data_IF_161782840328
#
_entry.id   IF_161782840328
#
_cell.length_a   1.000
_cell.length_b   1.000
_cell.length_c   1.000
_cell.angle_alpha   90.00
_cell.angle_beta   90.00
_cell.angle_gamma   90.00
#
_symmetry.space_group_name_H-M   'P 1'
#
loop_
_entity.id
_entity.type
_entity.pdbx_description
1 polymer ?
#
# COMPACT_ATOMS: atom_id res chain seq x y z
N UNK A 1 -10.08 -3.31 -74.08
CA UNK A 1 -9.62 -4.00 -73.28
C UNK A 1 -8.84 -2.67 -72.55
N UNK A 2 -8.74 -2.45 -71.20
CA UNK A 2 -8.09 -1.85 -70.03
C UNK A 2 -8.09 -2.41 -69.08
N UNK A 3 -6.95 -2.27 -68.04
CA UNK A 3 -6.57 -3.09 -67.06
C UNK A 3 -7.08 -2.44 -66.11
N UNK A 4 -7.86 -3.28 -65.24
CA UNK A 4 -8.21 -2.37 -64.01
C UNK A 4 -7.31 -2.41 -63.04
N UNK A 5 -6.87 -1.43 -62.56
CA UNK A 5 -6.15 -1.01 -61.74
C UNK A 5 -7.21 -1.59 -60.25
N UNK A 6 -6.65 -2.44 -59.49
CA UNK A 6 -7.30 -2.69 -58.09
C UNK A 6 -6.71 -1.86 -57.51
N UNK A 7 -7.50 -0.58 -56.59
CA UNK A 7 -6.43 0.29 -55.64
C UNK A 7 -6.62 -0.53 -54.41
N UNK A 8 -5.61 -0.53 -53.41
CA UNK A 8 -5.50 -1.37 -52.20
C UNK A 8 -6.31 -1.01 -51.43
N UNK A 9 -6.78 -1.46 -50.81
CA UNK A 9 -7.82 -1.06 -49.45
C UNK A 9 -6.67 -1.10 -48.24
N UNK A 10 -6.57 0.28 -48.13
CA UNK A 10 -5.58 0.22 -46.90
C UNK A 10 -6.98 0.24 -45.51
N UNK A 11 -6.61 -1.09 -44.73
CA UNK A 11 -7.26 -1.21 -43.79
C UNK A 11 -6.98 -0.30 -42.92
N UNK A 12 -7.02 0.85 -42.69
CA UNK A 12 -6.06 1.53 -41.53
C UNK A 12 -7.06 1.09 -39.80
N UNK A 13 -6.76 -0.12 -40.07
CA UNK A 13 -6.52 -1.00 -38.33
C UNK A 13 -5.91 0.18 -37.43
N UNK A 14 -6.48 1.23 -37.34
CA UNK A 14 -5.79 2.20 -36.16
C UNK A 14 -6.47 1.16 -35.10
N UNK A 15 -5.34 0.20 -34.23
CA UNK A 15 -4.85 0.20 -33.37
C UNK A 15 -5.14 1.03 -32.33
N UNK A 16 -6.29 1.17 -31.38
CA UNK A 16 -6.57 1.94 -30.38
C UNK A 16 -5.20 2.05 -29.35
N UNK A 17 -4.66 2.79 -29.51
CA UNK A 17 -3.65 3.21 -28.47
C UNK A 17 -4.82 2.87 -27.14
N UNK A 18 -4.27 2.23 -26.29
CA UNK A 18 -4.73 1.89 -25.22
C UNK A 18 -4.94 2.94 -24.24
N UNK A 19 -5.84 3.95 -23.80
CA UNK A 19 -4.95 4.98 -23.46
C UNK A 19 -4.51 4.40 -22.43
N UNK A 20 -3.41 5.79 -21.57
CA UNK A 20 -2.72 5.70 -20.55
C UNK A 20 -3.25 4.97 -19.31
N UNK A 21 -3.04 4.36 -18.45
CA UNK A 21 -4.46 4.07 -17.16
C UNK A 21 -4.39 4.89 -16.43
N UNK A 22 -5.68 5.95 -16.57
CA UNK A 22 -6.29 6.60 -15.61
C UNK A 22 -5.88 6.85 -14.30
N UNK A 23 -5.71 7.93 -14.00
CA UNK A 23 -4.77 8.26 -12.75
C UNK A 23 -5.64 7.03 -11.78
N UNK A 24 -4.43 6.58 -11.24
CA UNK A 24 -4.86 5.55 -9.79
C UNK A 24 -5.76 5.78 -9.25
N UNK A 25 -6.95 5.42 -9.40
CA UNK A 25 -8.29 5.11 -8.96
C UNK A 25 -8.47 3.98 -7.54
N UNK A 26 -8.88 4.34 -6.23
CA UNK A 26 -8.92 3.63 -5.80
C UNK A 26 -9.93 2.30 -5.78
N UNK A 27 -11.05 3.07 -6.04
CA UNK A 27 -11.95 1.69 -7.00
C UNK A 27 -11.99 1.83 -8.41
N UNK A 28 -12.75 0.46 -8.82
CA UNK A 28 -12.25 0.62 -10.26
C UNK A 28 -13.71 1.47 -10.94
N UNK A 29 -14.91 1.28 -9.90
CA UNK A 29 -16.14 1.90 -10.19
C UNK A 29 -16.11 2.88 -9.59
N UNK A 30 -16.52 4.23 -10.49
CA UNK A 30 -17.40 5.69 -9.96
C UNK A 30 -18.31 6.14 -9.17
N UNK A 31 -18.76 4.78 -8.83
CA UNK A 31 -20.06 4.97 -7.66
C UNK A 31 -19.59 5.85 -6.48
N UNK A 32 -18.16 5.73 -6.23
CA UNK A 32 -17.97 6.35 -4.45
C UNK A 32 -16.68 7.49 -4.82
N UNK A 33 -17.12 8.33 -4.30
CA UNK A 33 -16.24 9.17 -4.19
C UNK A 33 -14.91 8.89 -3.58
N UNK A 34 -13.81 8.92 -3.92
CA UNK A 34 -12.22 8.84 -3.82
C UNK A 34 -11.93 9.46 -2.66
N UNK A 35 -12.48 10.42 -2.00
CA UNK A 35 -12.41 11.28 -0.78
C UNK A 35 -12.96 10.52 0.16
N UNK A 36 -14.20 9.94 0.08
CA UNK A 36 -14.80 9.01 0.97
C UNK A 36 -14.01 7.66 1.14
N UNK A 37 -13.55 7.20 0.20
CA UNK A 37 -12.85 6.12 0.09
C UNK A 37 -11.27 6.21 0.87
N UNK A 38 -10.91 7.49 0.64
CA UNK A 38 -9.47 7.66 1.60
C UNK A 38 -10.28 8.08 3.17
N UNK A 39 -10.62 8.42 3.24
CA UNK A 39 -11.42 8.70 4.89
C UNK A 39 -11.70 7.27 5.25
N UNK A 40 -12.15 6.32 5.04
CA UNK A 40 -12.04 4.43 4.99
C UNK A 40 -10.82 4.23 5.38
N UNK A 41 -9.81 4.73 4.40
CA UNK A 41 -8.58 4.18 4.60
C UNK A 41 -7.73 4.16 5.81
N UNK A 42 -8.14 5.67 6.04
CA UNK A 42 -7.93 6.54 6.98
C UNK A 42 -8.46 5.70 8.30
N UNK A 43 -9.80 5.75 8.86
CA UNK A 43 -10.13 5.15 9.47
C UNK A 43 -9.65 3.73 10.42
N UNK A 44 -9.50 3.06 8.89
CA UNK A 44 -8.87 1.67 9.09
C UNK A 44 -7.32 1.76 9.71
N UNK A 45 -6.45 2.86 8.97
CA UNK A 45 -4.96 3.00 9.42
C UNK A 45 -4.63 3.19 10.70
N UNK A 46 -5.54 3.66 11.33
CA UNK A 46 -5.93 4.30 12.58
C UNK A 46 -6.11 3.32 13.71
N UNK A 47 -6.58 2.43 12.97
CA UNK A 47 -7.47 1.48 14.05
C UNK A 47 -8.36 1.51 14.83
N UNK A 48 -9.81 2.61 14.19
CA UNK A 48 -11.11 3.44 14.53
C UNK A 48 -11.62 2.55 14.56
N UNK A 49 -12.98 2.01 14.94
CA UNK A 49 -14.37 1.29 14.95
C UNK A 49 -14.66 1.43 13.34
N UNK A 50 -15.12 0.10 12.47
CA UNK A 50 -16.14 0.78 11.58
C UNK A 50 -17.47 1.78 11.73
N UNK A 51 -17.91 1.47 12.50
CA UNK A 51 -18.71 2.27 13.56
C UNK A 51 -18.48 3.92 13.16
N UNK A 52 -17.38 4.48 13.37
CA UNK A 52 -16.28 5.81 13.13
C UNK A 52 -16.32 6.37 11.84
N UNK A 53 -15.58 5.06 11.28
CA UNK A 53 -15.75 5.20 9.51
C UNK A 53 -16.99 5.57 8.70
N UNK A 54 -18.12 4.92 9.24
CA UNK A 54 -19.56 5.08 8.58
C UNK A 54 -19.51 6.21 8.93
N UNK A 55 -19.65 7.17 10.25
CA UNK A 55 -20.05 8.36 10.60
C UNK A 55 -19.38 9.22 9.41
N UNK A 56 -18.34 9.03 9.37
CA UNK A 56 -17.11 10.22 9.16
C UNK A 56 -17.71 10.46 7.37
N UNK A 57 -18.48 9.39 7.12
CA UNK A 57 -18.38 9.14 5.12
C UNK A 57 -19.46 8.84 4.91
N UNK A 58 -20.69 8.63 5.58
CA UNK A 58 -21.54 8.31 5.18
C UNK A 58 -22.33 7.11 4.47
N UNK A 59 -21.07 6.10 4.21
CA UNK A 59 -21.21 4.64 3.69
C UNK A 59 -22.20 3.71 4.09
N UNK A 60 -22.72 3.14 4.05
CA UNK A 60 -23.37 1.87 4.30
C UNK A 60 -22.66 1.17 5.21
N UNK A 61 -22.82 0.40 6.41
CA UNK A 61 -21.77 -0.59 7.17
C UNK A 61 -21.85 -1.71 6.18
N UNK A 62 -22.57 -2.66 5.41
CA UNK A 62 -21.90 -3.08 4.43
C UNK A 62 -20.54 -3.06 3.45
N UNK A 63 -20.79 -1.55 3.10
CA UNK A 63 -20.03 -0.84 1.77
C UNK A 63 -18.32 -0.86 2.84
N UNK A 64 -18.54 -0.30 3.97
CA UNK A 64 -17.48 -0.01 5.06
C UNK A 64 -16.70 -1.07 5.42
N UNK A 65 -17.32 -2.20 5.54
CA UNK A 65 -16.99 -4.12 5.67
C UNK A 65 -16.47 -4.18 4.69
N UNK A 66 -16.94 -4.47 3.41
CA UNK A 66 -15.90 -4.71 2.32
C UNK A 66 -14.98 -4.04 1.90
N UNK A 67 -15.12 -2.64 1.80
CA UNK A 67 -13.77 -1.73 2.15
C UNK A 67 -12.81 -2.29 3.09
N UNK A 68 -12.57 -2.65 4.07
CA UNK A 68 -11.81 -3.37 5.33
C UNK A 68 -11.23 -4.53 4.57
N UNK A 69 -12.32 -5.66 4.40
CA UNK A 69 -11.60 -6.55 3.55
C UNK A 69 -11.03 -6.73 2.43
N UNK A 70 -11.43 -5.67 1.44
CA UNK A 70 -10.40 -5.38 0.32
C UNK A 70 -8.72 -5.29 0.63
N UNK A 71 -8.98 -3.46 2.04
CA UNK A 71 -7.97 -3.65 2.77
C UNK A 71 -7.09 -4.78 2.68
N UNK A 72 -7.85 -5.51 3.44
CA UNK A 72 -6.81 -6.58 4.29
C UNK A 72 -6.07 -7.18 3.27
N UNK A 73 -7.19 -8.07 2.22
CA UNK A 73 -6.77 -8.62 0.92
C UNK A 73 -5.40 -8.13 0.36
N UNK A 74 -5.32 -6.45 0.05
CA UNK A 74 -4.50 -6.06 -0.48
C UNK A 74 -2.81 -6.24 0.16
N UNK A 75 -3.13 -5.79 1.38
CA UNK A 75 -2.17 -6.20 2.48
C UNK A 75 -1.40 -7.45 2.71
N UNK A 76 -2.41 -7.81 2.46
CA UNK A 76 -2.16 -9.66 2.98
C UNK A 76 -1.04 -10.29 1.24
N UNK A 77 -1.69 -9.57 0.12
CA UNK A 77 -0.92 -9.69 -1.33
C UNK A 77 0.45 -9.21 -1.42
N UNK A 78 0.26 -8.21 -0.61
CA UNK A 78 1.75 -7.34 -0.85
C UNK A 78 2.96 -7.61 0.52
N UNK A 79 2.44 -8.78 1.38
CA UNK A 79 2.73 -9.37 2.52
C UNK A 79 3.10 -8.24 3.45
N UNK A 80 2.73 -7.03 3.66
CA UNK A 80 2.23 -6.21 4.67
C UNK A 80 1.40 -6.89 6.06
N UNK A 81 0.70 -7.63 5.42
CA UNK A 81 0.11 -8.66 6.75
C UNK A 81 1.19 -9.99 6.31
N UNK A 82 1.81 -10.59 7.07
CA UNK A 82 2.09 -12.10 7.25
C UNK A 82 0.80 -12.89 7.32
N UNK A 83 0.70 -14.16 6.66
CA UNK A 83 -0.23 -14.98 7.15
C UNK A 83 0.50 -15.81 8.66
N UNK A 84 -0.29 -16.09 9.17
CA UNK A 84 0.00 -16.38 10.85
C UNK A 84 1.14 -17.90 10.10
N UNK A 85 1.05 -18.84 9.25
CA UNK A 85 2.04 -19.73 9.36
C UNK A 85 3.34 -19.23 8.92
N UNK A 86 3.47 -18.29 8.08
CA UNK A 86 4.80 -17.29 7.59
C UNK A 86 5.48 -16.59 8.67
N UNK A 87 4.65 -16.42 9.68
CA UNK A 87 5.05 -15.46 11.05
C UNK A 87 5.44 -16.76 11.91
N UNK A 88 4.28 -18.02 11.89
CA UNK A 88 5.35 -19.19 12.89
C UNK A 88 6.57 -19.46 13.05
N UNK A 89 6.23 -19.87 11.19
CA UNK A 89 8.00 -20.32 10.47
C UNK A 89 9.43 -19.10 10.86
N UNK A 90 8.92 -18.05 10.81
CA UNK A 90 9.94 -17.11 10.62
C UNK A 90 10.21 -16.79 12.48
N UNK A 91 9.55 -17.12 13.12
CA UNK A 91 9.67 -16.85 14.73
C UNK A 91 10.03 -18.01 15.52
N UNK A 92 10.21 -19.53 14.86
CA UNK A 92 10.38 -20.79 15.16
C UNK A 92 12.36 -20.36 14.36
N UNK A 93 12.56 -20.20 13.49
CA UNK A 93 13.32 -19.81 12.90
C UNK A 93 14.32 -19.25 13.66
N UNK A 94 13.90 -17.95 14.03
CA UNK A 94 14.45 -17.12 14.95
C UNK A 94 14.61 -17.60 16.34
N UNK A 95 14.25 -18.64 16.68
CA UNK A 95 14.58 -19.07 18.29
C UNK A 95 15.75 -20.23 17.53
N UNK A 96 15.62 -21.07 16.82
CA UNK A 96 16.17 -21.75 16.23
C UNK A 96 17.95 -21.39 16.11
N UNK A 97 18.11 -19.55 15.44
CA UNK A 97 19.02 -18.93 15.45
C UNK A 97 19.88 -18.58 16.69
N UNK A 98 18.77 -18.92 17.81
CA UNK A 98 19.65 -18.87 19.26
C UNK A 98 19.25 -17.64 19.67
N UNK A 99 18.37 -17.17 19.48
CA UNK A 99 17.92 -15.57 19.77
C UNK A 99 16.89 -15.77 21.01
N UNK A 100 16.30 -14.70 21.84
CA UNK A 100 15.37 -14.26 22.79
C UNK A 100 14.34 -15.57 21.83
N UNK A 101 13.90 -16.35 23.73
CA UNK A 101 12.43 -17.05 23.29
C UNK A 101 11.38 -15.89 22.84
N UNK A 102 10.31 -16.62 21.80
CA UNK A 102 8.78 -15.87 21.80
C UNK A 102 8.00 -16.40 22.64
N UNK A 103 7.27 -15.34 23.15
CA UNK A 103 5.64 -15.95 24.17
C UNK A 103 4.83 -16.14 23.62
N UNK A 104 4.72 -17.30 22.74
CA UNK A 104 3.41 -18.01 22.17
C UNK A 104 2.72 -18.09 22.90
N UNK A 105 2.03 -18.32 24.26
CA UNK A 105 1.51 -18.25 24.76
C UNK A 105 0.07 -16.74 24.97
N UNK A 106 1.47 -15.50 25.31
CA UNK A 106 0.72 -14.29 25.61
C UNK A 106 0.49 -13.66 23.51
N UNK A 107 0.92 -14.21 22.69
CA UNK A 107 0.55 -14.29 21.60
C UNK A 107 -0.76 -14.42 21.13
N UNK A 108 -1.32 -15.83 21.57
CA UNK A 108 -2.21 -16.94 21.20
C UNK A 108 -3.32 -15.87 21.94
N UNK A 109 -3.27 -15.49 23.46
CA UNK A 109 -4.24 -14.84 23.86
C UNK A 109 -4.55 -13.50 23.32
N UNK A 110 -3.59 -12.54 22.95
CA UNK A 110 -3.70 -11.44 22.38
C UNK A 110 -4.56 -11.31 21.26
N UNK A 111 -3.77 -12.54 20.26
CA UNK A 111 -4.40 -12.75 18.96
C UNK A 111 -6.19 -13.07 18.95
N UNK A 112 -6.35 -13.83 20.23
CA UNK A 112 -7.68 -14.32 20.52
C UNK A 112 -8.99 -13.07 20.95
N UNK A 113 -8.08 -12.53 21.24
CA UNK A 113 -8.50 -11.21 22.48
C UNK A 113 -9.42 -10.23 21.54
N UNK A 114 -8.31 -10.49 20.57
CA UNK A 114 -7.78 -9.45 18.89
C UNK A 114 -9.49 -9.53 18.04
N UNK A 115 -9.52 -10.60 18.01
CA UNK A 115 -10.67 -11.54 16.64
C UNK A 115 -11.54 -11.50 17.58
N UNK A 116 -11.76 -12.02 19.02
CA UNK A 116 -12.95 -11.87 19.68
C UNK A 116 -13.97 -10.66 19.48
N UNK A 117 -13.14 -10.06 19.40
CA UNK A 117 -14.00 -7.85 19.53
C UNK A 117 -14.42 -7.73 17.69
N UNK A 118 -14.15 -8.57 17.06
CA UNK A 118 -14.42 -8.02 15.39
C UNK A 118 -15.79 -9.08 15.04
N UNK A 119 -16.55 -8.39 14.62
CA UNK A 119 -17.96 -8.47 14.09
C UNK A 119 -17.72 -9.41 12.29
N UNK A 120 -18.50 -10.08 12.35
CA UNK A 120 -18.20 -10.48 10.67
C UNK A 120 -17.02 -11.54 10.71
N UNK A 121 -16.49 -12.15 11.23
CA UNK A 121 -15.58 -13.25 10.89
C UNK A 121 -16.61 -14.75 10.65
N UNK A 122 -15.88 -15.22 9.20
CA UNK A 122 -16.44 -16.36 8.65
C UNK A 122 -14.84 -17.06 8.25
N UNK A 123 -15.51 -18.91 7.60
CA UNK A 123 -14.45 -19.83 7.41
C UNK A 123 -13.53 -18.98 6.12
N UNK A 124 -14.14 -18.05 5.49
CA UNK A 124 -13.98 -17.71 4.34
C UNK A 124 -13.01 -16.34 4.68
N UNK A 125 -12.76 -15.44 5.36
CA UNK A 125 -12.30 -14.20 5.46
C UNK A 125 -11.27 -14.51 6.64
N UNK A 126 -11.36 -15.46 7.37
CA UNK A 126 -10.72 -15.92 8.85
C UNK A 126 -9.30 -15.59 8.72
N UNK A 127 -8.62 -15.79 7.27
CA UNK A 127 -7.28 -15.61 7.36
C UNK A 127 -6.81 -14.40 7.25
N UNK A 128 -7.48 -13.45 6.54
CA UNK A 128 -7.64 -11.92 6.49
C UNK A 128 -7.63 -11.43 7.88
N UNK A 129 -8.21 -11.59 8.60
CA UNK A 129 -8.72 -10.86 10.20
C UNK A 129 -7.27 -11.70 11.18
N UNK A 130 -6.80 -12.72 10.85
CA UNK A 130 -5.84 -13.83 11.58
C UNK A 130 -5.00 -12.63 11.11
N UNK A 131 -4.02 -12.28 9.85
CA UNK A 131 -3.23 -11.87 9.36
C UNK A 131 -3.03 -10.43 9.67
N UNK A 132 -3.98 -9.52 9.71
CA UNK A 132 -4.45 -8.32 10.49
C UNK A 132 -3.54 -8.43 11.91
N UNK A 133 -4.47 -9.61 12.74
CA UNK A 133 -4.51 -9.66 14.03
C UNK A 133 -2.51 -9.41 14.50
N UNK A 134 -1.92 -10.44 13.89
CA UNK A 134 -0.46 -10.85 13.86
C UNK A 134 0.39 -9.48 13.39
N UNK A 135 -0.31 -8.69 12.39
CA UNK A 135 0.58 -7.02 11.91
C UNK A 135 0.29 -6.31 13.24
N UNK A 136 -1.34 -6.04 14.16
CA UNK A 136 -1.53 -5.24 15.01
C UNK A 136 -0.90 -5.81 16.41
N UNK A 137 -0.61 -7.03 16.68
CA UNK A 137 -0.31 -7.41 17.80
C UNK A 137 1.32 -7.34 18.10
N UNK A 138 1.89 -7.57 17.02
CA UNK A 138 3.11 -8.08 17.05
C UNK A 138 3.92 -6.95 16.03
N UNK A 139 3.72 -6.51 14.66
CA UNK A 139 4.42 -6.08 14.05
C UNK A 139 3.93 -4.75 13.77
N UNK A 140 3.62 -3.93 14.68
CA UNK A 140 2.60 -2.77 14.41
C UNK A 140 3.87 -1.47 14.87
N UNK A 141 4.81 -1.45 14.51
CA UNK A 141 5.92 -0.53 14.29
C UNK A 141 5.75 0.74 13.61
N UNK A 142 4.71 0.94 13.07
CA UNK A 142 4.47 2.03 11.92
C UNK A 142 3.40 2.43 12.56
N UNK A 143 4.21 4.13 12.63
CA UNK A 143 3.23 4.70 12.86
C UNK A 143 1.43 5.08 11.57
N UNK A 144 0.29 4.99 12.37
CA UNK A 144 -0.96 5.12 11.60
C UNK A 144 -1.19 6.06 10.28
N UNK A 145 -0.15 7.15 9.95
CA UNK A 145 -0.07 7.94 8.97
C UNK A 145 0.75 6.77 8.13
N UNK A 146 2.07 6.11 8.34
CA UNK A 146 2.40 5.31 7.60
C UNK A 146 2.17 4.21 7.08
N UNK A 147 1.15 4.25 8.27
CA UNK A 147 -0.06 2.40 7.37
C UNK A 147 -1.06 2.93 6.62
N UNK A 148 -1.71 4.40 6.39
CA UNK A 148 -2.37 4.22 5.62
C UNK A 148 -1.86 4.98 3.91
N UNK A 149 -0.37 5.21 4.21
CA UNK A 149 0.46 5.50 2.73
C UNK A 149 0.69 4.39 2.38
N UNK A 150 0.93 3.32 3.05
CA UNK A 150 1.49 1.87 2.66
C UNK A 150 -0.08 1.53 1.71
N UNK A 151 -0.93 1.44 2.61
CA UNK A 151 -2.10 1.10 2.09
C UNK A 151 -2.83 1.35 0.50
N UNK A 152 -2.63 2.79 0.35
CA UNK A 152 -2.63 3.83 -0.67
C UNK A 152 -1.78 3.47 -1.86
N UNK A 153 -0.41 3.26 -0.90
CA UNK A 153 0.73 2.42 -2.38
C UNK A 153 0.43 1.23 -2.82
N UNK A 154 0.16 0.46 -1.75
CA UNK A 154 -0.51 -1.12 -2.59
C UNK A 154 -1.65 -0.98 -3.14
N UNK A 155 -2.42 -0.04 -3.08
CA UNK A 155 -3.65 0.06 -4.11
C UNK A 155 -3.17 0.31 -5.46
N UNK A 156 -2.44 1.35 -5.51
CA UNK A 156 -1.51 1.61 -6.62
C UNK A 156 -1.08 0.98 -7.62
N UNK A 157 -0.07 0.16 -6.72
CA UNK A 157 0.80 -0.65 -7.61
C UNK A 157 -0.19 -1.85 -7.64
N UNK A 158 -0.97 -2.71 -6.97
CA UNK A 158 -1.45 -3.88 -7.45
C UNK A 158 -2.89 -3.68 -7.88
N UNK A 159 -3.25 -2.18 -7.91
CA UNK A 159 -4.51 -2.33 -8.74
C UNK A 159 -6.05 -1.46 -7.43
N UNK A 160 -7.12 -1.58 -8.21
CA UNK A 160 -7.99 -0.65 -7.05
C UNK A 160 -8.24 -1.79 -6.53
N UNK A 161 -9.11 -1.33 -5.12
CA UNK A 161 -9.54 -2.30 -4.36
C UNK A 161 -10.34 -3.25 -4.46
N UNK A 162 -11.49 -3.10 -5.43
CA UNK A 162 -12.58 -3.88 -5.75
C UNK A 162 -12.57 -5.43 -7.04
N UNK A 163 -11.09 -4.88 -7.28
CA UNK A 163 -10.85 -6.34 -7.99
C UNK A 163 -9.62 -7.04 -7.84
N UNK A 164 -9.38 -8.25 -8.27
CA UNK A 164 -8.35 -8.93 -8.09
C UNK A 164 -6.59 -8.12 -7.73
N UNK A 165 -5.83 -8.64 -6.79
CA UNK A 165 -4.85 -7.89 -6.99
C UNK A 165 -3.63 -8.64 -8.72
N UNK A 166 -3.08 -7.47 -9.50
CA UNK A 166 -2.16 -8.25 -10.31
C UNK A 166 -1.19 -8.48 -10.10
N UNK A 167 -1.22 -10.31 -10.39
CA UNK A 167 0.18 -11.18 -10.15
C UNK A 167 1.37 -10.53 -10.58
N UNK A 168 1.52 -9.68 -11.67
CA UNK A 168 3.01 -8.45 -11.90
C UNK A 168 3.49 -7.67 -11.18
N UNK A 169 2.52 -7.20 -10.39
CA UNK A 169 2.55 -5.93 -9.74
C UNK A 169 3.03 -5.73 -8.26
N UNK A 170 3.06 -6.78 -7.76
CA UNK A 170 3.89 -7.34 -6.00
C UNK A 170 5.44 -6.55 -6.34
N UNK A 171 5.92 -6.77 -6.92
CA UNK A 171 7.37 -6.34 -7.53
C UNK A 171 7.62 -4.23 -7.65
N UNK A 172 6.68 -4.04 -8.10
CA UNK A 172 6.15 -2.74 -7.83
C UNK A 172 5.91 -1.93 -6.51
N UNK A 173 5.40 -3.07 -5.84
CA UNK A 173 5.50 -2.50 -4.25
C UNK A 173 6.51 -2.20 -3.05
N UNK A 174 7.03 -3.59 -3.67
CA UNK A 174 8.52 -4.14 -3.13
C UNK A 174 9.34 -3.03 -3.30
N UNK A 175 9.34 -2.83 -4.71
CA UNK A 175 10.70 -1.21 -4.98
C UNK A 175 10.16 -0.33 -3.70
N UNK A 176 9.02 0.10 -3.82
CA UNK A 176 8.65 0.92 -3.42
C UNK A 176 8.88 1.09 -1.44
N UNK A 177 8.57 -0.04 -0.93
CA UNK A 177 8.84 -0.23 0.75
C UNK A 177 10.15 -0.11 0.67
N UNK A 178 11.60 -1.10 -0.30
CA UNK A 178 12.59 -0.56 -0.17
C UNK A 178 12.94 1.25 -0.22
N UNK A 179 12.47 1.62 -1.06
CA UNK A 179 12.61 3.50 -0.98
C UNK A 179 12.33 3.81 0.38
N UNK A 180 11.02 3.72 0.71
CA UNK A 180 11.03 4.14 2.00
C UNK A 180 11.44 3.93 2.87
N UNK A 181 12.12 2.46 3.26
CA UNK A 181 12.75 2.28 4.23
C UNK A 181 14.43 2.41 3.76
N UNK A 182 14.40 3.13 3.14
CA UNK A 182 15.79 3.84 2.26
C UNK A 182 15.77 5.04 3.17
N UNK A 183 14.55 5.83 2.43
CA UNK A 183 14.57 7.04 3.02
C UNK A 183 14.38 7.14 4.96
N UNK A 184 13.78 6.47 5.63
CA UNK A 184 13.77 6.05 7.09
C UNK A 184 15.10 6.08 7.59
N UNK A 185 16.10 5.04 6.65
CA UNK A 185 17.61 4.49 7.07
C UNK A 185 18.51 5.98 6.80
N UNK A 186 17.87 6.94 6.10
CA UNK A 186 19.06 8.11 5.30
C UNK A 186 18.37 9.03 6.41
N UNK A 187 17.45 9.40 6.84
CA UNK A 187 16.94 9.72 7.54
C UNK A 187 17.65 10.05 9.27
N UNK A 188 17.87 8.65 9.43
CA UNK A 188 17.99 8.34 10.79
C UNK A 188 19.97 8.61 10.87
N UNK A 189 20.23 8.35 9.78
CA UNK A 189 21.82 8.26 9.38
C UNK A 189 22.24 9.87 9.26
N UNK A 190 21.45 10.62 8.70
CA UNK A 190 21.56 12.06 9.12
C UNK A 190 21.45 12.64 10.60
N UNK A 191 20.85 12.07 10.99
CA UNK A 191 20.06 12.43 12.39
C UNK A 191 21.40 12.35 13.22
N UNK A 192 22.03 11.34 13.16
CA UNK A 192 22.94 10.39 14.04
C UNK A 192 24.44 11.23 13.35
N UNK A 193 24.77 12.15 12.50
CA UNK A 193 25.35 12.85 12.08
C UNK A 193 26.88 12.45 11.37
N UNK A 194 26.51 11.38 11.09
CA UNK A 194 27.81 10.23 10.23
C UNK A 194 28.14 10.67 9.07
N UNK A 195 29.52 11.57 8.82
CA UNK A 195 29.85 12.21 7.69
C UNK A 195 30.14 11.58 6.50
N UNK A 196 30.42 9.93 6.99
CA UNK A 196 30.30 9.34 5.55
C UNK A 196 29.16 9.25 4.55
N UNK A 197 27.77 9.18 5.55
CA UNK A 197 26.40 8.83 5.16
C UNK A 197 26.06 10.31 4.61
N UNK A 198 26.17 11.38 5.26
CA UNK A 198 25.89 12.66 4.00
C UNK A 198 26.31 12.90 3.08
N UNK A 199 27.98 12.27 2.66
CA UNK A 199 28.63 12.48 1.39
C UNK A 199 27.66 11.53 0.91
N UNK A 200 27.30 10.36 0.54
CA UNK A 200 26.36 9.49 0.16
C UNK A 200 24.98 10.02 -0.47
N UNK A 201 24.46 10.79 0.80
CA UNK A 201 23.33 11.24 0.61
C UNK A 201 22.84 12.72 -0.31
N UNK A 202 24.42 12.94 -0.49
CA UNK A 202 24.52 14.64 -1.60
C UNK A 202 24.37 13.59 -3.11
N UNK A 203 25.19 12.86 -3.22
CA UNK A 203 25.83 12.42 -4.34
C UNK A 203 24.96 11.74 -5.13
N UNK A 204 23.96 11.14 -4.62
CA UNK A 204 22.84 10.07 -5.27
C UNK A 204 21.41 10.40 -4.99
N UNK A 205 21.10 11.57 -4.35
CA UNK A 205 19.37 11.62 -4.13
C UNK A 205 19.06 11.77 -5.15
N UNK A 206 19.64 13.18 -6.10
CA UNK A 206 19.16 13.85 -7.45
C UNK A 206 19.57 12.85 -8.46
N UNK A 207 20.60 11.97 -8.65
CA UNK A 207 20.56 11.15 -9.91
C UNK A 207 19.48 10.12 -9.99
N UNK A 208 19.39 9.42 -8.52
CA UNK A 208 18.45 8.18 -9.43
C UNK A 208 16.64 8.16 -8.78
N UNK A 209 16.37 10.25 -8.46
CA UNK A 209 14.59 10.17 -8.64
C UNK A 209 14.55 10.85 -9.59
N UNK A 210 15.54 11.47 -10.92
CA UNK A 210 15.26 11.85 -12.19
C UNK A 210 15.30 10.71 -12.87
N UNK A 211 16.08 9.73 -12.95
CA UNK A 211 16.42 8.72 -13.98
C UNK A 211 14.76 7.41 -14.04
N UNK A 212 14.18 8.13 -13.24
CA UNK A 212 13.14 6.72 -12.50
C UNK A 212 12.01 6.88 -13.08
N UNK A 213 11.18 8.32 -13.34
CA UNK A 213 9.86 8.61 -13.75
C UNK A 213 9.75 10.17 -13.97
N UNK A 214 9.80 11.18 -15.21
CA UNK A 214 10.04 12.03 -14.95
C UNK A 214 8.55 13.43 -14.63
N UNK A 215 7.26 12.13 -14.51
CA UNK A 215 5.91 12.90 -13.43
C UNK A 215 6.16 12.38 -12.44
N UNK A 216 7.40 12.35 -11.43
CA UNK A 216 7.78 12.91 -10.08
C UNK A 216 8.57 13.65 -9.83
N UNK A 217 8.83 14.39 -10.61
CA UNK A 217 9.30 16.18 -10.65
C UNK A 217 8.51 16.89 -10.33
N UNK A 218 7.41 17.08 -10.91
CA UNK A 218 6.04 17.54 -10.89
C UNK A 218 5.81 17.65 -9.04
N UNK A 219 5.64 16.16 -9.25
CA UNK A 219 5.10 16.30 -7.27
C UNK A 219 6.20 16.95 -6.22
N UNK A 220 7.36 16.96 -6.23
CA UNK A 220 7.93 17.04 -5.70
C UNK A 220 8.57 18.51 -5.63
N UNK A 221 8.33 19.16 -7.19
CA UNK A 221 8.15 20.43 -6.98
C UNK A 221 6.88 21.04 -6.60
N UNK A 222 5.97 20.32 -6.27
CA UNK A 222 4.67 21.17 -5.71
C UNK A 222 4.29 21.10 -4.37
N UNK A 223 5.46 20.25 -3.60
CA UNK A 223 5.63 20.07 -2.07
C UNK A 223 6.71 21.02 -1.92
N UNK A 224 7.86 21.08 -2.76
CA UNK A 224 8.71 22.68 -2.22
C UNK A 224 7.81 24.01 -2.38
N UNK A 225 7.02 24.31 -2.95
CA UNK A 225 6.51 25.32 -3.30
C UNK A 225 5.23 25.50 -2.41
N UNK A 226 4.75 24.54 -1.63
CA UNK A 226 4.10 24.63 -0.72
C UNK A 226 4.74 24.24 0.67
N UNK A 227 5.81 24.30 0.81
CA UNK A 227 6.70 24.21 2.12
C UNK A 227 7.52 25.94 2.07
N UNK A 228 7.44 26.14 0.86
CA UNK A 228 8.33 27.51 0.74
C UNK A 228 6.63 28.67 1.06
N UNK A 229 5.46 28.02 0.78
CA UNK A 229 4.45 29.40 1.51
C UNK A 229 4.16 29.34 2.70
N UNK A 230 4.20 27.83 3.54
CA UNK A 230 4.55 28.06 4.90
C UNK A 230 5.33 28.68 5.65
N UNK A 231 6.78 28.76 5.12
CA UNK A 231 7.83 29.53 5.82
C UNK A 231 7.64 31.40 5.75
N UNK A 232 6.73 31.54 4.88
CA UNK A 232 6.19 33.36 4.76
C UNK A 232 5.28 33.72 5.51
N UNK A 233 4.92 33.03 6.59
CA UNK A 233 3.50 32.83 6.77
C UNK A 233 3.54 32.80 7.81
#
# INVERSE_FOLDING_TARGET
MSPDLKKPKRSSGLRQVKKPARKGRLLASSKLSDAKIREVIRCYAFARSPAEAIARTGLSHVTVYRLYGHIRRRLLYVGLYRAKTAFIDDMNDWEEEGRPHFDWEDFEKALRLWLGNRRGIDAKNRDLYVSEAVFRVQENRYEPLQIYNLILQAIKSVGPLNREPEPTAAALYYREVLRLNMQIFLSVARTLGDPVFNAFAESKTDTMISRMDPSFSEAAAFDRRVISKARKT
#
